data_IF_575107652294
#
_entry.id   IF_575107652294
#
_cell.length_a   1.000
_cell.length_b   1.000
_cell.length_c   1.000
_cell.angle_alpha   90.00
_cell.angle_beta   90.00
_cell.angle_gamma   90.00
#
_symmetry.space_group_name_H-M   'P 1'
#
loop_
_entity.id
_entity.type
_entity.pdbx_description
1 polymer ?
#
# COMPACT_ATOMS: atom_id res chain seq x y z
N UNK A 1 -46.38 24.86 17.87
CA UNK A 1 -45.22 23.60 17.09
C UNK A 1 -44.38 24.49 15.72
N UNK A 2 -44.95 25.75 14.59
CA UNK A 2 -44.20 26.38 14.23
C UNK A 2 -43.37 27.11 14.84
N UNK A 3 -43.13 28.03 15.92
CA UNK A 3 -42.75 28.55 16.41
C UNK A 3 -41.37 27.83 17.11
N UNK A 4 -40.74 26.74 17.51
CA UNK A 4 -40.14 25.97 18.13
C UNK A 4 -38.71 25.59 16.95
N UNK A 5 -39.59 25.35 14.95
CA UNK A 5 -39.03 25.49 14.06
C UNK A 5 -38.24 26.35 13.38
N UNK A 6 -38.49 27.78 14.15
CA UNK A 6 -38.06 29.09 13.65
C UNK A 6 -37.25 29.09 14.47
N UNK A 7 -37.15 28.24 15.63
CA UNK A 7 -35.61 28.90 16.45
C UNK A 7 -34.93 28.16 16.10
N UNK A 8 -35.16 26.57 16.24
CA UNK A 8 -34.06 25.73 15.87
C UNK A 8 -33.38 26.28 14.13
N UNK A 9 -33.95 26.80 13.20
CA UNK A 9 -33.75 27.07 12.01
C UNK A 9 -32.97 29.02 12.02
N UNK A 10 -33.24 29.76 13.29
CA UNK A 10 -32.49 30.70 13.98
C UNK A 10 -31.29 30.88 14.45
N UNK A 11 -31.07 29.43 15.23
CA UNK A 11 -29.98 29.08 15.81
C UNK A 11 -29.14 28.60 15.08
N UNK A 12 -28.49 27.93 14.05
CA UNK A 12 -27.84 27.24 12.88
C UNK A 12 -27.37 28.09 12.26
N UNK A 13 -27.72 29.33 11.82
CA UNK A 13 -27.53 30.50 11.26
C UNK A 13 -26.77 32.03 11.69
N UNK A 14 -27.07 31.89 13.10
CA UNK A 14 -26.09 32.81 13.50
C UNK A 14 -25.07 33.03 14.17
N UNK A 15 -24.19 32.00 13.89
CA UNK A 15 -23.12 32.20 14.34
C UNK A 15 -22.34 32.91 13.55
N UNK A 16 -21.30 33.68 13.84
CA UNK A 16 -20.44 34.39 13.02
C UNK A 16 -19.27 33.07 12.86
N UNK A 17 -19.25 32.71 11.74
CA UNK A 17 -18.27 31.66 11.33
C UNK A 17 -17.01 32.41 10.82
N UNK A 18 -15.91 32.91 12.10
CA UNK A 18 -15.01 33.11 12.19
C UNK A 18 -13.88 32.03 11.17
N UNK A 19 -13.31 32.70 9.99
CA UNK A 19 -12.66 31.59 8.92
C UNK A 19 -11.55 31.07 9.78
N UNK A 20 -11.77 29.85 10.45
CA UNK A 20 -11.06 29.20 11.50
C UNK A 20 -9.92 28.41 10.67
N UNK A 21 -8.84 28.77 9.97
CA UNK A 21 -8.09 27.86 9.14
C UNK A 21 -7.33 26.93 9.59
N UNK A 22 -8.27 25.90 9.97
CA UNK A 22 -7.84 24.40 10.92
C UNK A 22 -7.59 23.70 10.06
N UNK A 23 -6.41 22.76 9.20
CA UNK A 23 -6.07 21.69 8.67
C UNK A 23 -5.54 20.74 9.38
N UNK A 24 -6.02 19.13 9.39
CA UNK A 24 -5.57 17.84 9.77
C UNK A 24 -4.36 17.47 9.21
N UNK A 25 -3.52 17.84 9.83
CA UNK A 25 -2.12 17.33 9.96
C UNK A 25 -1.59 15.74 10.60
N UNK A 26 -1.44 14.65 9.58
CA UNK A 26 -1.84 13.29 10.22
C UNK A 26 -0.27 12.99 10.07
N UNK A 27 0.74 13.71 9.60
CA UNK A 27 1.91 13.21 9.54
C UNK A 27 2.55 14.42 9.60
N UNK A 28 4.04 14.57 10.39
CA UNK A 28 4.98 15.58 10.22
C UNK A 28 6.45 14.99 10.25
N UNK A 29 7.04 15.28 9.21
CA UNK A 29 8.29 14.69 8.97
C UNK A 29 9.36 15.66 8.45
N UNK A 30 8.79 17.05 8.85
CA UNK A 30 9.65 18.13 8.36
C UNK A 30 9.35 19.04 9.59
N UNK A 31 10.42 19.66 10.01
CA UNK A 31 10.59 21.36 10.59
C UNK A 31 9.69 22.59 10.44
N UNK A 32 8.80 23.58 10.97
CA UNK A 32 7.76 23.92 10.32
C UNK A 32 8.46 25.56 9.48
N UNK A 33 9.75 25.63 9.85
CA UNK A 33 10.33 26.57 8.87
C UNK A 33 10.96 26.69 7.62
N UNK A 34 10.23 26.13 6.91
CA UNK A 34 10.61 26.30 5.04
C UNK A 34 9.90 26.80 4.66
N UNK A 35 10.34 27.49 3.34
CA UNK A 35 9.24 27.75 2.26
C UNK A 35 8.70 26.52 1.21
N UNK A 36 7.70 26.82 0.60
CA UNK A 36 6.72 25.75 -0.29
C UNK A 36 6.80 26.09 -1.16
N UNK A 37 7.16 25.34 -2.63
CA UNK A 37 6.76 26.16 -3.87
C UNK A 37 5.35 24.66 -4.75
N UNK A 38 4.78 25.50 -5.73
CA UNK A 38 4.30 24.52 -6.26
C UNK A 38 4.34 24.54 -8.12
N UNK A 39 4.22 23.50 -8.54
CA UNK A 39 3.79 23.04 -10.23
C UNK A 39 2.38 22.46 -9.83
N UNK A 40 1.73 23.24 -11.07
CA UNK A 40 0.46 22.90 -11.73
C UNK A 40 0.23 22.47 -12.86
N UNK A 41 -0.54 21.32 -12.94
CA UNK A 41 -0.29 20.60 -14.38
C UNK A 41 -1.85 20.20 -14.20
N UNK A 42 -2.84 20.81 -15.35
CA UNK A 42 -4.34 20.62 -15.31
C UNK A 42 -4.66 20.63 -13.60
N UNK A 43 -5.46 19.87 -13.40
CA UNK A 43 -5.83 19.76 -11.88
C UNK A 43 -4.80 19.32 -11.04
N UNK A 44 -4.18 18.79 -11.33
CA UNK A 44 -2.84 18.63 -10.02
C UNK A 44 -1.87 19.82 -9.90
N UNK A 45 -1.82 19.68 -8.70
CA UNK A 45 -1.03 20.45 -7.60
C UNK A 45 -0.12 20.15 -7.10
N UNK A 46 0.87 20.27 -7.31
CA UNK A 46 2.46 19.26 -6.79
C UNK A 46 2.94 20.21 -5.64
N UNK A 47 2.86 20.11 -4.67
CA UNK A 47 3.33 21.61 -3.73
C UNK A 47 4.76 20.69 -3.01
N UNK A 48 5.55 21.84 -2.56
CA UNK A 48 7.45 20.83 -2.53
C UNK A 48 8.00 21.95 -1.96
N UNK A 49 8.67 20.96 -0.97
CA UNK A 49 10.03 22.16 -0.02
C UNK A 49 10.95 22.64 -1.35
N UNK A 50 11.28 23.64 -1.25
CA UNK A 50 12.50 24.49 -2.03
C UNK A 50 13.64 23.64 -1.76
N UNK A 51 14.08 23.16 -2.88
CA UNK A 51 15.30 22.56 -3.02
C UNK A 51 15.06 21.05 -3.80
N UNK A 52 13.55 20.81 -3.88
CA UNK A 52 13.50 19.52 -4.63
C UNK A 52 12.57 19.93 -5.95
N UNK A 53 13.16 20.74 -6.70
CA UNK A 53 12.45 20.85 -7.63
C UNK A 53 12.49 20.25 -9.03
N UNK A 54 14.01 19.44 -9.01
CA UNK A 54 14.02 18.54 -10.33
C UNK A 54 13.04 16.88 -9.99
N UNK A 55 12.96 16.85 -8.60
CA UNK A 55 12.21 15.75 -8.11
C UNK A 55 10.40 15.91 -8.27
N UNK A 56 9.59 17.44 -7.71
CA UNK A 56 8.22 17.83 -7.91
C UNK A 56 8.41 18.03 -9.52
N UNK A 57 9.13 18.29 -10.41
CA UNK A 57 8.72 18.51 -11.95
C UNK A 57 8.84 16.72 -12.24
N UNK A 58 9.24 15.69 -11.82
CA UNK A 58 9.12 14.01 -12.13
C UNK A 58 8.31 13.58 -11.73
N UNK A 59 7.56 14.06 -10.35
CA UNK A 59 6.35 13.87 -9.73
C UNK A 59 4.81 14.49 -10.63
N UNK A 60 5.40 15.51 -10.87
CA UNK A 60 4.58 16.22 -11.93
C UNK A 60 4.18 15.48 -12.79
N UNK A 61 4.86 15.19 -13.75
CA UNK A 61 5.00 14.19 -14.91
C UNK A 61 4.19 13.23 -14.74
N UNK A 62 4.46 11.69 -14.06
CA UNK A 62 4.23 11.09 -13.46
C UNK A 62 2.79 11.06 -12.74
N UNK A 63 2.58 12.36 -11.96
CA UNK A 63 1.16 12.51 -11.46
C UNK A 63 0.22 12.67 -12.44
N UNK A 64 0.63 13.81 -13.38
CA UNK A 64 -0.40 13.85 -14.47
C UNK A 64 -0.71 12.82 -15.52
N UNK A 65 0.72 11.50 -15.54
CA UNK A 65 0.82 10.21 -16.25
C UNK A 65 -0.70 9.94 -15.86
N UNK A 66 -0.19 8.80 -15.08
CA UNK A 66 -1.27 7.96 -13.81
C UNK A 66 -2.76 8.42 -13.58
N UNK A 67 -3.05 9.58 -13.60
CA UNK A 67 -4.19 10.11 -12.97
C UNK A 67 -4.79 9.80 -14.61
N UNK A 68 -4.27 10.09 -15.57
CA UNK A 68 -4.91 10.04 -17.17
C UNK A 68 -5.36 8.62 -17.00
N UNK A 69 -4.88 7.78 -16.98
CA UNK A 69 -5.24 6.57 -17.15
C UNK A 69 -5.30 5.68 -15.69
N UNK A 70 -5.40 6.05 -15.08
CA UNK A 70 -5.90 5.22 -13.58
C UNK A 70 -7.26 5.68 -13.21
N UNK A 71 -8.36 6.19 -14.22
CA UNK A 71 -9.62 6.70 -13.50
C UNK A 71 -10.41 5.37 -13.56
N UNK A 72 -10.95 5.23 -12.48
CA UNK A 72 -12.07 4.01 -12.31
C UNK A 72 -13.74 4.91 -12.67
N UNK A 73 -13.76 6.06 -12.46
CA UNK A 73 -15.13 6.67 -13.25
C UNK A 73 -14.79 8.05 -13.46
N UNK A 74 -15.79 8.72 -14.22
CA UNK A 74 -15.43 10.17 -14.49
C UNK A 74 -15.04 11.18 -13.87
N UNK A 75 -13.93 11.72 -13.77
CA UNK A 75 -13.14 12.24 -13.25
C UNK A 75 -13.45 13.88 -12.99
N UNK A 76 -13.61 14.63 -12.03
CA UNK A 76 -14.03 15.47 -11.67
C UNK A 76 -12.80 16.62 -11.38
N UNK A 77 -12.81 17.65 -12.54
CA UNK A 77 -12.18 18.40 -12.64
C UNK A 77 -11.24 19.39 -11.71
N UNK A 78 -11.85 18.74 -10.49
CA UNK A 78 -11.20 19.65 -9.06
C UNK A 78 -10.02 19.73 -8.90
N UNK A 79 -9.44 20.61 -8.20
CA UNK A 79 -8.01 21.12 -7.88
C UNK A 79 -7.59 19.63 -7.02
N UNK A 80 -6.42 18.58 -7.43
CA UNK A 80 -5.78 17.16 -6.78
C UNK A 80 -4.55 18.19 -6.23
N UNK A 81 -4.48 18.42 -4.93
CA UNK A 81 -3.31 18.56 -4.15
C UNK A 81 -2.53 17.33 -3.93
N UNK A 82 -0.75 17.33 -4.13
CA UNK A 82 -0.28 16.32 -3.68
C UNK A 82 1.16 16.94 -2.78
N UNK A 83 1.23 16.95 -1.78
CA UNK A 83 2.51 17.42 -0.69
C UNK A 83 3.60 16.51 -1.30
N UNK A 84 4.70 16.55 -1.60
CA UNK A 84 6.04 15.92 -1.80
C UNK A 84 6.61 16.85 -0.25
N UNK A 85 7.10 15.93 0.72
CA UNK A 85 7.96 15.97 1.37
C UNK A 85 9.42 15.71 1.58
N UNK A 86 10.03 16.52 2.30
CA UNK A 86 11.68 16.49 2.15
C UNK A 86 12.19 15.38 2.34
N UNK A 87 13.00 14.87 3.27
CA UNK A 87 13.68 14.30 3.93
C UNK A 87 13.26 13.13 4.73
N UNK A 88 12.72 12.75 4.38
CA UNK A 88 12.69 11.01 5.00
C UNK A 88 13.54 10.11 4.97
N UNK A 89 14.00 9.15 5.99
CA UNK A 89 14.64 7.69 5.67
C UNK A 89 13.44 6.44 5.33
N UNK A 90 12.23 6.47 6.25
CA UNK A 90 10.96 6.03 6.19
C UNK A 90 9.95 6.45 4.84
N UNK A 91 9.92 6.25 3.27
CA UNK A 91 9.44 6.24 2.51
C UNK A 91 7.59 6.21 2.80
N UNK A 92 7.19 6.77 2.02
CA UNK A 92 5.50 6.20 2.29
C UNK A 92 4.74 7.14 1.43
N UNK A 93 3.17 6.90 0.93
CA UNK A 93 2.66 7.06 0.21
C UNK A 93 1.15 7.50 1.77
N UNK A 94 0.42 8.53 0.71
CA UNK A 94 -1.12 8.14 1.55
C UNK A 94 -1.75 9.36 0.79
N UNK A 95 -3.36 8.70 0.35
CA UNK A 95 -3.87 9.43 0.37
C UNK A 95 -5.59 10.07 1.59
N UNK A 96 -5.43 11.43 1.72
CA UNK A 96 -6.14 11.73 2.73
C UNK A 96 -7.44 12.63 2.27
N UNK A 97 -8.27 12.44 2.53
CA UNK A 97 -9.66 13.13 1.55
C UNK A 97 -10.12 14.22 2.37
N UNK A 98 -9.95 14.61 3.70
CA UNK A 98 -10.86 15.42 4.55
C UNK A 98 -9.42 16.60 4.93
N UNK A 99 -9.23 17.84 4.22
CA UNK A 99 -9.59 17.69 2.85
C UNK A 99 -8.85 17.13 1.82
N UNK A 100 -9.21 16.79 0.56
CA UNK A 100 -8.65 15.83 -0.40
C UNK A 100 -6.87 16.14 -0.90
N UNK A 101 -6.43 15.13 -0.70
CA UNK A 101 -4.89 15.48 -0.97
C UNK A 101 -4.05 14.09 -0.88
N UNK A 102 -2.86 14.23 -1.79
CA UNK A 102 -2.14 13.04 -1.47
C UNK A 102 -0.80 13.47 -0.82
N UNK A 103 -0.21 12.71 -0.06
CA UNK A 103 0.97 13.01 0.57
C UNK A 103 2.12 11.97 0.10
N UNK A 104 3.59 12.49 -0.11
CA UNK A 104 4.51 11.27 -0.41
C UNK A 104 5.57 11.83 0.34
N UNK A 105 6.19 10.67 0.80
CA UNK A 105 7.56 10.92 1.65
C UNK A 105 8.55 9.62 0.17
N UNK A 106 9.29 10.62 -0.15
CA UNK A 106 10.48 9.79 -0.80
C UNK A 106 12.05 9.86 -0.31
N UNK A 107 11.60 8.33 -0.60
CA UNK A 107 13.17 7.71 -0.06
C UNK A 107 14.43 8.49 -0.34
N UNK A 108 14.32 9.55 0.60
CA UNK A 108 15.83 10.22 0.63
C UNK A 108 17.52 9.43 0.57
N UNK A 109 17.35 8.23 1.54
CA UNK A 109 18.20 7.29 1.55
C UNK A 109 18.39 6.02 1.28
N UNK A 110 18.69 4.92 0.81
CA UNK A 110 18.63 3.73 0.86
C UNK A 110 18.14 3.17 -0.86
N UNK A 111 17.45 1.64 -0.71
CA UNK A 111 17.41 1.15 -2.03
C UNK A 111 15.82 0.50 -1.37
N UNK A 112 15.35 0.30 -2.31
CA UNK A 112 13.94 -0.48 -2.27
C UNK A 112 14.13 -1.52 -3.22
N UNK A 113 13.03 -2.89 -2.56
CA UNK A 113 13.76 -4.45 -3.49
C UNK A 113 12.64 -4.30 -4.87
N UNK A 114 12.66 -2.77 -5.43
CA UNK A 114 11.91 -2.65 -6.45
C UNK A 114 12.73 -2.49 -7.90
N UNK A 115 12.51 -3.15 -8.76
CA UNK A 115 13.56 -2.82 -10.18
C UNK A 115 13.10 -1.22 -10.50
N UNK A 116 12.39 -0.33 -10.17
CA UNK A 116 12.20 1.08 -10.20
C UNK A 116 12.01 1.95 -9.54
N UNK A 117 12.20 3.16 -9.68
CA UNK A 117 12.54 4.76 -8.76
C UNK A 117 11.01 3.85 -7.64
N UNK A 118 11.65 3.91 -6.21
CA UNK A 118 10.46 3.59 -5.18
C UNK A 118 9.47 4.71 -6.20
N UNK A 119 9.93 6.27 -5.60
CA UNK A 119 9.11 7.60 -5.49
C UNK A 119 7.58 7.41 -6.79
N UNK A 120 8.06 6.72 -7.92
CA UNK A 120 7.54 6.41 -9.14
C UNK A 120 6.33 4.87 -8.70
N UNK A 121 6.79 4.38 -8.14
CA UNK A 121 5.82 3.02 -7.48
C UNK A 121 5.10 3.65 -6.98
N UNK A 122 5.46 4.04 -5.64
CA UNK A 122 4.33 5.13 -5.05
C UNK A 122 3.74 6.10 -5.28
N UNK A 123 4.07 6.77 -6.70
CA UNK A 123 3.03 8.08 -7.28
C UNK A 123 1.97 6.80 -8.15
N UNK A 124 2.13 5.88 -8.81
CA UNK A 124 1.64 4.93 -9.46
C UNK A 124 0.41 4.36 -8.34
N UNK A 125 0.58 3.67 -7.45
CA UNK A 125 -0.33 3.31 -6.56
C UNK A 125 -1.22 4.43 -5.19
N UNK A 126 -0.59 5.50 -4.80
CA UNK A 126 -1.52 6.43 -4.61
C UNK A 126 -2.12 7.10 -5.30
N UNK A 127 -1.88 7.53 -6.59
CA UNK A 127 -3.09 8.02 -7.32
C UNK A 127 -3.95 6.76 -8.13
N UNK A 128 -4.24 5.74 -7.34
CA UNK A 128 -5.52 5.05 -7.56
C UNK A 128 -6.29 4.89 -6.47
N UNK A 129 -5.71 5.09 -5.18
CA UNK A 129 -6.30 5.46 -4.34
C UNK A 129 -6.89 6.43 -4.22
N UNK A 130 -6.33 7.41 -4.79
CA UNK A 130 -7.13 9.16 -4.94
C UNK A 130 -8.46 8.79 -6.22
N UNK A 131 -8.20 7.87 -6.92
CA UNK A 131 -9.19 7.58 -8.08
C UNK A 131 -10.19 7.13 -7.16
N UNK A 132 -10.09 5.91 -6.56
CA UNK A 132 -11.13 5.12 -5.33
C UNK A 132 -11.69 6.24 -4.46
N UNK A 133 -11.18 6.97 -3.98
CA UNK A 133 -11.92 8.23 -3.67
C UNK A 133 -12.80 8.72 -4.38
N UNK A 134 -12.25 9.46 -5.02
CA UNK A 134 -13.25 10.16 -6.39
C UNK A 134 -14.12 9.27 -6.55
N UNK A 135 -14.15 8.18 -6.88
CA UNK A 135 -14.94 6.72 -7.33
C UNK A 135 -16.65 7.35 -6.13
N UNK A 136 -16.12 7.25 -5.09
CA UNK A 136 -16.99 7.11 -4.14
C UNK A 136 -17.94 8.36 -3.41
N UNK A 137 -17.48 9.68 -4.46
CA UNK A 137 -18.15 10.93 -4.32
C UNK A 137 -19.10 10.37 -5.35
N UNK A 138 -19.70 9.80 -5.41
CA UNK A 138 -21.34 9.93 -6.11
C UNK A 138 -22.72 9.46 -5.45
N UNK A 139 -23.60 9.23 -6.45
CA UNK A 139 -24.97 8.76 -6.09
C UNK A 139 -25.46 9.29 -4.54
N UNK A 140 -25.93 7.87 -3.41
CA UNK A 140 -26.15 9.05 -2.31
C UNK A 140 -25.26 9.51 -1.29
N UNK A 141 -24.31 8.54 -1.52
CA UNK A 141 -22.80 9.46 -0.59
C UNK A 141 -22.46 10.63 -0.97
N UNK A 142 -22.71 11.21 -2.57
CA UNK A 142 -22.46 12.85 -3.21
C UNK A 142 -23.61 13.71 -2.51
N UNK A 143 -24.93 12.62 -2.59
CA UNK A 143 -25.64 13.40 -1.74
C UNK A 143 -25.20 13.88 -0.38
N UNK A 144 -24.79 13.41 0.63
CA UNK A 144 -24.19 13.44 1.92
C UNK A 144 -23.03 14.58 1.68
N UNK A 145 -22.70 14.96 0.60
CA UNK A 145 -21.73 15.73 1.04
C UNK A 145 -22.16 17.18 1.03
N UNK A 146 -23.65 17.83 0.66
CA UNK A 146 -24.28 19.11 0.97
C UNK A 146 -24.43 19.08 2.49
N UNK A 147 -24.10 18.10 3.51
CA UNK A 147 -24.05 18.29 5.02
C UNK A 147 -22.90 18.08 5.34
N UNK A 148 -21.86 17.04 4.97
CA UNK A 148 -21.11 16.78 5.62
C UNK A 148 -19.50 17.58 5.11
N UNK A 149 -19.53 17.88 3.94
CA UNK A 149 -18.74 18.54 2.87
C UNK A 149 -17.57 16.71 2.53
N UNK A 150 -16.30 17.41 2.54
CA UNK A 150 -15.47 16.01 1.81
C UNK A 150 -15.56 14.60 2.84
N UNK A 151 -16.66 15.02 4.18
CA UNK A 151 -16.00 14.01 5.08
C UNK A 151 -17.46 12.78 4.55
N UNK A 152 -18.29 13.09 3.74
CA UNK A 152 -18.98 12.08 3.08
C UNK A 152 -18.66 10.62 2.24
N UNK A 153 -17.02 11.05 1.62
CA UNK A 153 -16.25 10.02 1.06
C UNK A 153 -15.68 9.18 2.43
N UNK A 154 -14.90 9.77 3.54
CA UNK A 154 -14.40 9.34 4.43
C UNK A 154 -15.88 8.06 4.63
N UNK A 155 -17.02 9.09 4.83
CA UNK A 155 -18.07 7.45 5.26
C UNK A 155 -18.31 6.28 4.62
N UNK A 156 -18.34 7.02 3.30
CA UNK A 156 -18.86 6.28 1.68
C UNK A 156 -17.13 4.99 1.86
N UNK A 157 -15.90 5.26 2.63
CA UNK A 157 -15.23 4.96 2.50
C UNK A 157 -14.42 3.12 3.88
N UNK A 158 -16.27 3.55 4.35
CA UNK A 158 -16.04 2.61 5.30
C UNK A 158 -16.74 1.33 4.66
N UNK A 159 -17.25 1.82 3.41
CA UNK A 159 -18.03 0.27 2.72
C UNK A 159 -17.49 -0.73 2.31
N UNK A 160 -16.44 -0.38 1.17
CA UNK A 160 -15.46 -1.53 0.94
C UNK A 160 -14.56 -1.85 1.68
N UNK A 161 -14.24 -3.26 1.49
CA UNK A 161 -12.69 -3.70 2.14
C UNK A 161 -11.87 -3.22 1.83
N UNK A 162 -10.93 -3.00 3.02
CA UNK A 162 -9.34 -2.26 2.99
C UNK A 162 -8.72 -3.25 2.19
N UNK A 163 -8.79 -4.67 1.90
CA UNK A 163 -8.61 -5.31 0.67
C UNK A 163 -8.83 -4.82 -0.77
N UNK A 164 -9.68 -4.20 -0.81
CA UNK A 164 -9.59 -3.64 -2.05
C UNK A 164 -9.18 -2.65 -2.92
N UNK A 165 -8.91 -1.69 -1.78
CA UNK A 165 -8.40 -0.31 -2.21
C UNK A 165 -6.98 -1.01 -2.74
N UNK A 166 -6.37 -1.93 -1.46
CA UNK A 166 -5.03 -2.26 -2.27
C UNK A 166 -4.93 -2.75 -2.87
N UNK A 167 -5.58 -3.83 -3.26
CA UNK A 167 -5.65 -4.82 -4.19
C UNK A 167 -5.70 -4.15 -5.76
N UNK A 168 -6.97 -3.37 -5.77
CA UNK A 168 -7.28 -2.50 -6.94
C UNK A 168 -5.87 -1.69 -6.91
N UNK A 169 -4.90 -0.95 -6.52
CA UNK A 169 -4.26 0.41 -6.32
C UNK A 169 -2.81 -0.73 -6.62
N UNK A 170 -2.52 -2.49 -6.52
CA UNK A 170 -1.49 -3.17 -6.64
C UNK A 170 -1.96 -3.47 -8.46
N UNK A 171 -2.99 -4.19 -8.33
CA UNK A 171 -3.64 -4.15 -10.22
C UNK A 171 -3.46 -2.99 -10.65
N UNK A 172 -3.93 -1.75 -10.78
CA UNK A 172 -3.34 -0.55 -11.27
C UNK A 172 -1.66 -0.39 -11.54
N UNK A 173 -0.95 0.22 -10.42
CA UNK A 173 0.32 -0.14 -10.23
C UNK A 173 1.17 -1.62 -11.38
N UNK A 174 0.44 -2.51 -11.15
CA UNK A 174 1.35 -3.45 -12.45
C UNK A 174 0.85 -3.32 -13.77
N UNK A 175 0.16 -2.45 -14.11
CA UNK A 175 -0.66 -2.53 -15.41
C UNK A 175 -0.05 -1.16 -15.71
N UNK A 176 0.20 -0.05 -15.51
CA UNK A 176 0.26 1.35 -16.19
C UNK A 176 1.74 1.70 -15.79
N UNK A 177 2.69 0.96 -14.46
CA UNK A 177 3.96 1.38 -14.59
C UNK A 177 4.85 0.18 -15.07
N UNK A 178 6.00 0.52 -15.44
CA UNK A 178 6.88 -0.46 -15.48
C UNK A 178 7.23 -1.85 -14.86
N UNK A 179 6.67 -1.56 -13.37
CA UNK A 179 6.66 -2.55 -12.83
C UNK A 179 5.69 -2.56 -11.82
N UNK A 180 5.27 -3.21 -11.47
CA UNK A 180 3.96 -3.49 -9.70
C UNK A 180 4.08 -4.91 -9.51
N UNK A 181 3.82 -4.67 -8.11
CA UNK A 181 3.75 -6.36 -7.33
C UNK A 181 3.37 -7.45 -7.76
N UNK A 182 2.14 -7.27 -8.77
CA UNK A 182 2.03 -8.22 -9.20
C UNK A 182 2.82 -9.37 -9.88
N UNK A 183 3.83 -8.57 -10.30
CA UNK A 183 5.15 -9.16 -10.88
C UNK A 183 6.17 -10.03 -10.07
N UNK A 184 5.95 -9.11 -8.79
CA UNK A 184 6.80 -9.37 -8.00
C UNK A 184 7.12 -11.56 -7.64
N UNK A 185 8.13 -11.74 -7.04
CA UNK A 185 8.25 -12.78 -6.67
C UNK A 185 7.93 -13.15 -5.28
N UNK A 186 7.86 -11.73 -4.69
CA UNK A 186 7.43 -12.38 -3.07
C UNK A 186 6.01 -12.27 -2.89
N UNK A 187 5.18 -10.89 -3.65
CA UNK A 187 4.27 -10.43 -2.96
C UNK A 187 2.96 -11.76 -2.76
N UNK A 188 3.37 -12.61 -3.20
CA UNK A 188 2.21 -13.82 -3.81
C UNK A 188 2.67 -15.16 -3.02
N UNK A 189 4.40 -14.63 -2.45
CA UNK A 189 5.08 -16.40 -1.79
C UNK A 189 4.01 -16.73 -0.82
N UNK A 190 3.58 -16.30 -0.03
CA UNK A 190 3.70 -16.82 1.22
C UNK A 190 1.89 -17.79 0.77
N UNK A 191 1.21 -17.61 -0.02
CA UNK A 191 -0.11 -18.37 -0.23
C UNK A 191 0.95 -19.66 -1.25
N UNK A 192 1.98 -19.61 -2.08
CA UNK A 192 2.54 -20.65 -3.02
C UNK A 192 3.18 -21.24 -1.59
N UNK A 193 3.79 -20.88 -0.37
CA UNK A 193 4.36 -21.76 0.42
C UNK A 193 3.08 -22.59 1.19
N UNK A 194 1.78 -22.25 1.25
CA UNK A 194 1.01 -22.49 2.12
C UNK A 194 0.23 -23.75 1.48
N UNK A 195 0.02 -23.49 0.15
CA UNK A 195 -0.08 -24.41 -0.93
C UNK A 195 0.67 -25.86 -1.02
N UNK A 196 1.91 -25.33 -1.34
CA UNK A 196 3.23 -26.16 -1.30
C UNK A 196 3.13 -26.80 0.30
N UNK A 197 2.80 -26.66 1.24
CA UNK A 197 2.81 -26.97 2.67
C UNK A 197 1.60 -27.88 3.13
N UNK A 198 0.80 -27.69 1.85
CA UNK A 198 -0.57 -28.76 2.40
C UNK A 198 -1.32 -27.59 3.31
N UNK A 199 -1.65 -26.27 3.55
CA UNK A 199 -1.70 -25.50 4.84
C UNK A 199 -3.89 -25.53 3.66
N UNK A 200 -4.56 -25.72 5.06
CA UNK A 200 -5.77 -25.87 4.46
C UNK A 200 -6.22 -24.76 5.53
N UNK A 201 -6.03 -23.17 5.28
CA UNK A 201 -6.62 -22.17 5.74
C UNK A 201 -8.11 -21.78 5.08
N UNK A 202 -9.00 -21.12 6.31
CA UNK A 202 -9.90 -20.65 5.80
C UNK A 202 -10.01 -19.49 5.17
N UNK A 203 -10.81 -18.97 4.62
CA UNK A 203 -11.61 -17.55 4.22
C UNK A 203 -10.88 -16.64 4.83
N UNK A 204 -11.66 -17.20 6.39
CA UNK A 204 -11.80 -15.74 7.53
C UNK A 204 -9.88 -16.05 7.79
N UNK A 205 -9.59 -17.02 8.23
CA UNK A 205 -7.86 -16.78 8.34
C UNK A 205 -7.12 -16.05 7.32
N UNK A 206 -7.51 -16.10 6.25
CA UNK A 206 -7.17 -15.25 5.09
C UNK A 206 -6.73 -13.90 4.81
N UNK A 207 -8.48 -13.51 5.44
CA UNK A 207 -8.63 -12.22 5.20
C UNK A 207 -8.39 -11.44 6.57
N UNK A 208 -8.52 -12.19 7.67
CA UNK A 208 -8.22 -11.36 8.66
C UNK A 208 -6.76 -11.56 9.89
N UNK A 209 -6.15 -12.48 8.94
CA UNK A 209 -4.34 -12.68 9.59
C UNK A 209 -4.83 -14.16 10.78
N UNK A 210 -3.84 -14.20 11.21
CA UNK A 210 -3.73 -15.08 12.35
C UNK A 210 -2.34 -14.87 13.18
N UNK A 211 -2.23 -14.91 14.60
CA UNK A 211 -0.98 -15.08 14.97
C UNK A 211 -0.07 -16.68 15.17
N UNK A 212 -0.91 -17.44 14.95
CA UNK A 212 -0.56 -18.60 14.34
C UNK A 212 0.05 -18.99 13.35
N UNK A 213 -0.64 -18.85 12.12
CA UNK A 213 -0.15 -18.98 11.15
C UNK A 213 0.51 -18.22 9.79
N UNK A 214 1.50 -17.75 9.51
CA UNK A 214 1.78 -16.65 8.29
C UNK A 214 1.00 -16.36 7.48
N UNK A 215 -0.37 -15.58 7.93
CA UNK A 215 -1.04 -15.41 6.38
C UNK A 215 -0.76 -13.99 5.52
N UNK A 216 -1.05 -13.79 4.39
CA UNK A 216 -0.46 -12.90 3.53
C UNK A 216 -1.28 -11.71 3.91
N UNK A 217 -1.07 -10.23 4.33
CA UNK A 217 -1.48 -9.27 4.26
C UNK A 217 -3.02 -9.12 3.58
N UNK A 218 -3.31 -7.80 3.77
CA UNK A 218 -4.43 -7.68 3.01
C UNK A 218 -4.13 -7.07 1.36
N UNK A 219 -2.99 -6.65 1.24
CA UNK A 219 -2.14 -6.68 0.06
C UNK A 219 -2.33 -7.60 -0.20
N UNK A 220 -1.78 -8.68 -0.01
CA UNK A 220 -1.96 -9.55 -1.45
C UNK A 220 -3.23 -10.80 -1.13
N UNK A 221 -3.92 -10.45 -0.05
CA UNK A 221 -5.32 -10.82 -0.48
C UNK A 221 -6.09 -10.29 -1.16
N UNK A 222 -5.68 -8.99 -1.55
CA UNK A 222 -6.35 -7.93 -2.38
C UNK A 222 -5.90 -8.30 -3.43
N UNK A 223 -4.79 -8.17 -4.19
CA UNK A 223 -4.12 -8.89 -5.49
C UNK A 223 -4.86 -10.36 -5.26
N UNK A 224 -4.87 -11.39 -4.89
CA UNK A 224 -5.26 -12.48 -5.77
C UNK A 224 -7.10 -12.50 -5.87
N UNK A 225 -7.66 -11.79 -4.91
CA UNK A 225 -9.38 -11.45 -5.15
C UNK A 225 -9.38 -10.31 -6.45
N UNK A 226 -8.52 -9.49 -6.84
CA UNK A 226 -8.75 -8.46 -7.94
C UNK A 226 -8.45 -9.10 -9.23
N UNK A 227 -6.75 -9.50 -9.05
CA UNK A 227 -6.48 -10.38 -10.46
C UNK A 227 -7.47 -11.73 -10.68
N UNK A 228 -7.90 -12.64 -9.90
CA UNK A 228 -8.74 -13.67 -10.64
C UNK A 228 -10.31 -13.11 -10.82
N UNK A 229 -10.52 -11.90 -10.32
CA UNK A 229 -12.08 -11.20 -10.24
C UNK A 229 -11.83 -10.53 -11.69
N UNK A 230 -10.78 -9.81 -12.33
CA UNK A 230 -10.19 -9.04 -13.18
C UNK A 230 -10.18 -9.95 -14.61
N UNK A 231 -9.51 -11.36 -14.13
CA UNK A 231 -9.37 -12.43 -15.09
C UNK A 231 -10.77 -13.05 -15.72
N UNK A 232 -11.51 -12.95 -15.08
CA UNK A 232 -13.04 -13.74 -15.30
C UNK A 232 -14.00 -13.13 -15.60
N UNK A 233 -14.01 -12.20 -15.00
CA UNK A 233 -15.19 -11.21 -15.33
C UNK A 233 -14.97 -9.85 -16.01
N UNK A 234 -13.57 -9.55 -16.14
CA UNK A 234 -13.27 -8.13 -17.13
C UNK A 234 -13.10 -7.14 -15.75
N UNK A 235 -12.48 -6.09 -16.34
CA UNK A 235 -11.65 -5.14 -15.46
C UNK A 235 -13.27 -3.60 -15.12
N UNK A 236 -14.52 -4.27 -15.96
CA UNK A 236 -15.75 -3.44 -15.40
C UNK A 236 -16.11 -3.67 -13.73
N UNK A 237 -15.95 -5.09 -13.57
CA UNK A 237 -16.48 -5.40 -12.42
C UNK A 237 -16.33 -4.94 -11.24
N UNK A 238 -15.15 -3.84 -11.26
CA UNK A 238 -15.05 -3.21 -9.78
C UNK A 238 -15.34 -2.03 -10.10
N UNK A 239 -15.42 -0.73 -11.34
CA UNK A 239 -16.15 0.19 -11.27
C UNK A 239 -17.94 -0.11 -10.68
N UNK A 240 -18.26 -1.29 -11.42
CA UNK A 240 -19.49 -1.73 -11.51
C UNK A 240 -20.06 -1.48 -9.51
N UNK A 241 -19.05 -2.32 -8.80
CA UNK A 241 -18.98 -2.38 -7.40
C UNK A 241 -19.02 -1.45 -6.94
N UNK A 242 -18.11 -0.37 -6.88
CA UNK A 242 -17.81 0.80 -6.68
C UNK A 242 -19.04 1.70 -6.83
N UNK A 243 -19.62 1.56 -7.68
CA UNK A 243 -20.90 2.61 -8.11
C UNK A 243 -21.64 1.76 -6.98
N UNK A 244 -21.82 0.46 -7.16
CA UNK A 244 -22.87 0.01 -5.84
C UNK A 244 -22.61 0.38 -5.25
N UNK A 245 -21.57 0.38 -3.88
CA UNK A 245 -21.03 0.79 -2.89
C UNK A 245 -21.41 2.15 -2.94
N UNK A 246 -20.93 3.12 -3.51
CA UNK A 246 -21.87 4.54 -3.59
C UNK A 246 -23.23 5.05 -3.59
N UNK A 247 -24.48 4.00 -4.50
CA UNK A 247 -25.57 4.20 -4.29
C UNK A 247 -25.98 3.31 -3.15
N UNK A 248 -25.50 2.46 -1.79
CA UNK A 248 -26.05 1.75 -1.40
C UNK A 248 -25.17 1.63 -0.08
N UNK A 249 -24.44 2.89 0.49
CA UNK A 249 -23.51 2.59 1.69
C UNK A 249 -24.13 2.25 2.96
N UNK A 250 -25.46 2.13 2.99
CA UNK A 250 -26.23 1.98 4.17
C UNK A 250 -26.42 0.32 4.52
N UNK A 251 -26.11 -0.96 3.66
CA UNK A 251 -25.76 -1.86 4.06
C UNK A 251 -24.41 -2.56 4.15
N UNK A 252 -23.65 -2.04 5.11
CA UNK A 252 -22.40 -2.24 6.03
C UNK A 252 -21.79 -3.77 4.77
N UNK A 253 -22.29 -4.76 4.56
CA UNK A 253 -21.67 -5.83 3.85
C UNK A 253 -22.44 -5.33 2.07
N UNK A 254 -22.71 -3.97 1.70
CA UNK A 254 -22.72 -3.97 0.57
C UNK A 254 -21.67 -4.83 -0.74
N UNK A 255 -20.20 -4.37 -0.69
CA UNK A 255 -19.52 -5.47 -1.39
C UNK A 255 -20.02 -7.00 -1.55
N UNK A 256 -20.13 -7.54 -0.46
CA UNK A 256 -20.84 -9.09 -0.62
C UNK A 256 -21.91 -8.71 -1.53
N UNK A 257 -22.92 -8.26 -1.35
CA UNK A 257 -24.03 -8.09 -1.97
C UNK A 257 -23.36 -7.83 -3.82
N UNK A 258 -23.07 -6.38 -3.96
CA UNK A 258 -22.52 -6.21 -5.37
C UNK A 258 -22.03 -7.37 -5.94
N UNK A 259 -20.43 -7.95 -4.82
CA UNK A 259 -20.27 -8.90 -5.69
C UNK A 259 -21.18 -10.39 -6.15
N UNK A 260 -22.06 -10.53 -5.24
CA UNK A 260 -23.07 -11.60 -5.95
C UNK A 260 -23.96 -11.21 -6.79
N UNK A 261 -24.18 -9.72 -7.04
CA UNK A 261 -25.20 -9.79 -8.08
C UNK A 261 -24.43 -9.56 -8.99
N UNK A 262 -23.32 -9.28 -9.18
CA UNK A 262 -22.43 -9.15 -10.86
C UNK A 262 -21.88 -10.13 -10.98
N UNK A 263 -21.08 -11.12 -10.01
CA UNK A 263 -20.31 -12.16 -10.17
C UNK A 263 -21.20 -13.82 -10.67
N UNK A 264 -22.52 -13.74 -9.59
CA UNK A 264 -23.12 -14.61 -9.00
C UNK A 264 -22.23 -15.60 -8.10
N UNK A 265 -21.74 -15.35 -7.62
CA UNK A 265 -20.36 -15.85 -6.34
C UNK A 265 -20.34 -14.41 -5.20
N UNK A 266 -20.21 -15.08 -4.07
CA UNK A 266 -20.07 -14.86 -2.43
C UNK A 266 -18.42 -14.21 -2.37
N UNK A 267 -17.52 -13.30 -1.95
CA UNK A 267 -16.36 -13.15 -1.19
C UNK A 267 -15.85 -14.76 -1.39
N UNK A 268 -16.71 -15.56 -0.66
CA UNK A 268 -15.31 -17.09 -0.05
C UNK A 268 -15.90 -17.57 -1.04
N UNK A 269 -16.64 -18.14 -2.73
CA UNK A 269 -16.55 -18.73 -3.06
C UNK A 269 -15.21 -18.08 -4.45
N UNK A 270 -15.37 -16.67 -4.98
CA UNK A 270 -14.17 -16.06 -5.07
C UNK A 270 -12.92 -16.44 -4.83
N UNK A 271 -12.41 -16.15 -3.90
CA UNK A 271 -11.31 -16.31 -3.10
C UNK A 271 -10.67 -17.97 -3.01
N UNK A 272 -11.79 -18.81 -2.42
CA UNK A 272 -11.21 -20.46 -2.73
C UNK A 272 -11.20 -20.20 -4.17
N UNK A 273 -12.06 -19.92 -5.23
CA UNK A 273 -11.80 -19.93 -6.76
C UNK A 273 -10.37 -19.39 -7.42
N UNK A 274 -10.32 -18.71 -6.49
CA UNK A 274 -8.71 -18.22 -6.57
C UNK A 274 -7.46 -18.51 -6.46
N UNK A 275 -7.01 -19.23 -5.13
CA UNK A 275 -6.65 -19.47 -4.78
C UNK A 275 -6.08 -21.05 -5.51
N UNK A 276 -7.22 -21.81 -6.00
CA UNK A 276 -7.70 -23.14 -6.59
C UNK A 276 -6.79 -22.37 -8.07
N UNK A 277 -6.71 -21.57 -8.64
CA UNK A 277 -6.46 -20.60 -9.95
C UNK A 277 -5.12 -20.74 -9.72
N UNK A 278 -4.47 -19.85 -8.83
CA UNK A 278 -3.41 -19.42 -8.67
C UNK A 278 -2.25 -21.07 -8.62
N UNK A 279 -2.57 -22.54 -7.38
CA UNK A 279 -2.49 -23.25 -7.44
C UNK A 279 -2.10 -23.94 -8.80
N UNK A 280 -3.15 -24.12 -9.98
CA UNK A 280 -3.44 -24.43 -11.07
C UNK A 280 -2.12 -24.25 -12.12
N UNK A 281 -2.32 -22.69 -12.17
CA UNK A 281 -1.42 -21.69 -12.97
C UNK A 281 0.17 -22.14 -12.29
N UNK A 282 0.67 -22.20 -11.06
CA UNK A 282 2.11 -22.76 -10.33
C UNK A 282 2.44 -23.86 -10.78
N UNK A 283 1.66 -25.27 -10.55
CA UNK A 283 1.77 -26.60 -11.36
C UNK A 283 2.06 -26.63 -12.57
N UNK A 284 1.46 -25.78 -13.88
CA UNK A 284 1.14 -25.69 -14.84
C UNK A 284 2.71 -25.37 -15.35
N UNK A 285 2.98 -24.12 -14.59
CA UNK A 285 4.17 -23.42 -15.26
C UNK A 285 5.22 -23.24 -14.76
N UNK A 286 5.48 -24.18 -13.41
CA UNK A 286 6.91 -23.92 -12.53
C UNK A 286 7.25 -25.46 -12.32
N UNK A 287 6.51 -26.38 -12.58
CA UNK A 287 6.15 -27.53 -11.69
C UNK A 287 5.99 -28.36 -12.42
N UNK A 288 6.18 -28.63 -13.69
CA UNK A 288 5.23 -29.70 -14.30
C UNK A 288 5.61 -31.00 -14.41
N UNK A 289 5.19 -32.02 -13.55
CA UNK A 289 5.82 -33.16 -12.52
C UNK A 289 4.87 -33.14 -11.17
N UNK A 290 5.29 -34.07 -9.96
CA UNK A 290 5.09 -34.28 -9.10
C UNK A 290 5.68 -32.88 -7.91
N UNK A 291 4.43 -32.58 -6.70
CA UNK A 291 5.03 -31.71 -6.00
C UNK A 291 6.22 -31.98 -5.09
N UNK A 292 6.66 -30.84 -4.76
CA UNK A 292 7.78 -30.85 -3.87
C UNK A 292 7.35 -31.63 -2.66
N UNK A 293 8.00 -32.43 -1.93
CA UNK A 293 7.44 -32.72 -0.22
C UNK A 293 7.92 -31.82 0.07
N UNK A 294 7.18 -31.46 0.96
CA UNK A 294 6.63 -30.41 1.82
C UNK A 294 8.21 -30.56 2.91
N UNK A 295 8.56 -29.42 3.37
CA UNK A 295 9.75 -29.12 4.15
C UNK A 295 9.32 -29.42 5.54
N UNK A 296 9.96 -30.09 6.28
CA UNK A 296 10.01 -30.54 7.98
C UNK A 296 9.54 -28.89 8.49
N UNK A 297 8.89 -28.42 9.44
CA UNK A 297 8.77 -27.63 10.52
C UNK A 297 9.61 -27.48 11.11
N UNK A 298 10.85 -26.56 11.10
CA UNK A 298 11.16 -26.16 11.90
C UNK A 298 11.16 -24.93 12.98
N UNK A 299 12.24 -24.13 13.72
CA UNK A 299 12.44 -23.12 14.23
C UNK A 299 12.52 -21.79 13.11
N UNK A 300 11.58 -20.85 13.42
CA UNK A 300 11.38 -19.80 12.40
C UNK A 300 12.78 -18.98 12.44
N UNK A 301 13.53 -19.26 11.39
CA UNK A 301 14.77 -18.32 11.24
C UNK A 301 14.77 -17.57 9.78
N UNK A 302 15.11 -16.15 10.36
CA UNK A 302 15.19 -15.21 8.67
C UNK A 302 16.46 -14.85 8.41
N UNK A 303 16.76 -15.70 7.47
CA UNK A 303 17.76 -15.75 6.56
C UNK A 303 17.98 -14.65 5.22
N UNK A 304 18.57 -13.37 5.48
CA UNK A 304 18.58 -12.34 4.33
C UNK A 304 19.94 -11.80 3.89
N UNK A 305 19.81 -11.76 2.48
CA UNK A 305 20.77 -10.91 1.63
C UNK A 305 22.27 -11.90 2.37
N UNK A 306 22.13 -12.70 2.01
CA UNK A 306 24.10 -13.57 1.41
C UNK A 306 24.65 -13.33 0.86
N UNK A 307 26.19 -13.14 1.16
CA UNK A 307 26.94 -12.64 0.30
C UNK A 307 28.36 -13.77 0.70
N UNK A 308 28.56 -14.03 0.14
CA UNK A 308 29.88 -14.91 -0.24
C UNK A 308 30.80 -13.98 -1.00
N UNK A 309 32.15 -13.58 -0.23
CA UNK A 309 33.20 -13.46 -0.58
C UNK A 309 33.61 -14.55 -1.70
N UNK A 310 34.23 -13.83 -2.74
CA UNK A 310 35.13 -15.27 -3.69
C UNK A 310 36.39 -15.64 -3.12
N UNK A 311 36.61 -17.37 -3.00
CA UNK A 311 37.73 -17.90 -3.26
C UNK A 311 37.76 -18.28 -1.25
N UNK A 312 36.55 -17.86 -0.35
CA UNK A 312 36.55 -17.94 0.92
C UNK A 312 35.01 -19.01 1.35
N UNK A 313 35.55 -20.11 2.42
CA UNK A 313 34.87 -20.99 2.80
C UNK A 313 33.94 -20.35 3.91
N UNK A 314 33.30 -19.37 3.30
CA UNK A 314 32.86 -18.83 4.65
C UNK A 314 31.96 -17.44 3.82
N UNK A 315 30.35 -17.23 4.25
CA UNK A 315 29.62 -16.20 3.66
C UNK A 315 29.12 -15.43 5.06
N UNK A 316 28.80 -13.75 4.91
CA UNK A 316 27.83 -13.25 5.31
C UNK A 316 26.60 -13.59 5.60
N UNK A 317 26.03 -13.42 6.20
CA UNK A 317 23.90 -12.92 6.27
C UNK A 317 23.48 -12.46 7.29
N UNK A 318 22.11 -11.12 7.23
CA UNK A 318 21.56 -10.86 7.90
C UNK A 318 20.61 -12.33 8.72
N UNK A 319 20.97 -12.52 10.09
CA UNK A 319 19.86 -13.65 10.88
C UNK A 319 19.20 -12.84 11.94
N UNK A 320 17.87 -13.31 11.48
CA UNK A 320 16.72 -12.89 12.79
C UNK A 320 16.02 -14.41 13.27
N UNK A 321 15.54 -14.26 14.32
CA UNK A 321 14.17 -15.27 14.79
C UNK A 321 13.86 -14.61 15.79
N UNK A 322 12.70 -15.30 16.47
CA UNK A 322 12.02 -14.82 17.40
C UNK A 322 12.35 -14.45 18.70
N UNK A 323 13.55 -14.94 19.02
CA UNK A 323 14.44 -14.92 20.23
C UNK A 323 15.35 -14.01 20.14
N UNK A 324 15.95 -13.49 18.95
CA UNK A 324 16.97 -12.79 19.02
C UNK A 324 16.93 -11.22 18.13
N UNK A 325 17.34 -10.74 18.41
CA UNK A 325 17.49 -9.32 17.21
C UNK A 325 18.44 -9.45 16.23
N UNK A 326 18.10 -8.58 15.18
CA UNK A 326 18.76 -9.05 13.92
C UNK A 326 20.12 -8.98 13.70
N UNK A 327 21.00 -9.66 12.88
CA UNK A 327 22.88 -9.93 13.34
C UNK A 327 23.19 -9.78 12.22
N UNK A 328 24.26 -9.73 12.07
CA UNK A 328 25.08 -9.87 11.26
C UNK A 328 26.32 -11.00 11.51
N UNK A 329 25.71 -12.47 11.03
CA UNK A 329 26.71 -13.43 11.01
C UNK A 329 28.06 -13.60 10.00
N UNK A 330 28.53 -14.51 10.27
CA UNK A 330 29.51 -15.44 9.29
C UNK A 330 29.49 -16.54 9.41
N UNK A 331 28.85 -17.35 8.91
CA UNK A 331 28.46 -18.85 8.57
C UNK A 331 29.67 -19.73 7.52
N UNK A 332 30.13 -20.50 8.06
CA UNK A 332 31.73 -21.55 7.88
C UNK A 332 30.47 -22.25 6.72
N UNK A 333 30.81 -22.14 5.54
CA UNK A 333 30.05 -22.87 4.02
C UNK A 333 30.28 -24.62 4.50
N UNK A 334 31.06 -24.98 5.13
CA UNK A 334 31.21 -26.19 5.27
C UNK A 334 31.49 -27.00 6.48
N UNK A 335 31.38 -26.38 7.95
CA UNK A 335 30.67 -26.67 8.98
C UNK A 335 29.44 -26.24 9.54
N UNK A 336 29.32 -25.50 8.52
CA UNK A 336 27.69 -24.37 9.35
C UNK A 336 27.72 -24.09 10.37
N UNK A 337 29.01 -23.57 10.99
CA UNK A 337 28.91 -22.80 12.18
C UNK A 337 28.63 -21.45 11.89
N UNK A 338 28.29 -20.51 12.42
CA UNK A 338 28.17 -19.43 12.84
C UNK A 338 28.77 -18.67 13.89
N UNK A 339 29.28 -17.34 13.51
CA UNK A 339 29.63 -16.06 14.51
C UNK A 339 28.97 -15.26 14.18
N UNK A 340 28.51 -14.68 15.08
CA UNK A 340 28.16 -13.04 15.36
C UNK A 340 28.91 -12.36 14.86
N UNK A 341 28.63 -11.29 14.56
CA UNK A 341 29.50 -10.24 14.28
C UNK A 341 29.52 -8.53 14.47
N UNK A 342 27.77 -8.69 14.32
CA UNK A 342 27.52 -7.61 14.64
C UNK A 342 25.92 -7.17 14.48
N UNK A 343 25.55 -6.21 15.73
CA UNK A 343 23.98 -6.06 15.93
C UNK A 343 23.83 -4.69 15.07
N UNK A 344 22.85 -4.56 13.98
CA UNK A 344 22.77 -3.17 13.82
C UNK A 344 21.52 -2.79 15.08
N UNK A 345 21.38 -0.81 14.41
CA UNK A 345 20.13 -0.36 15.41
C UNK A 345 18.90 -0.69 14.20
N UNK A 346 18.29 0.63 13.76
CA UNK A 346 17.08 -0.23 13.01
C UNK A 346 17.56 0.05 11.67
N UNK A 347 17.89 -1.43 11.24
CA UNK A 347 18.50 -0.92 9.80
C UNK A 347 17.58 -1.32 8.69
N UNK A 348 17.45 -0.13 7.60
CA UNK A 348 16.80 -0.15 6.58
C UNK A 348 16.99 -0.54 5.10
N UNK A 349 16.65 -1.25 4.15
CA UNK A 349 16.87 -1.46 2.91
C UNK A 349 18.02 -2.69 2.66
N UNK A 350 18.58 -2.99 1.74
CA UNK A 350 19.63 -3.81 1.58
C UNK A 350 21.08 -3.63 1.99
N UNK A 351 21.78 -4.47 2.66
CA UNK A 351 23.18 -4.38 2.61
C UNK A 351 24.16 -4.17 1.36
N UNK A 352 24.67 -3.68 0.90
CA UNK A 352 25.93 -3.59 -0.04
C UNK A 352 27.15 -4.36 0.20
N UNK A 353 27.61 -4.89 0.09
CA UNK A 353 29.07 -5.80 0.18
C UNK A 353 29.98 -5.32 -1.44
N UNK A 354 30.91 -4.70 -0.76
CA UNK A 354 32.14 -5.24 -1.55
C UNK A 354 33.33 -5.90 -1.12
N UNK A 355 34.50 -6.31 -1.86
CA UNK A 355 36.04 -7.27 -1.27
C UNK A 355 35.74 -7.01 0.15
N UNK A 356 36.16 -5.38 0.45
CA UNK A 356 36.63 -5.10 1.82
C UNK A 356 35.39 -4.95 2.98
N UNK A 357 34.17 -4.11 2.15
CA UNK A 357 33.59 -3.32 3.37
C UNK A 357 31.82 -3.50 2.86
N UNK A 358 31.67 -3.66 4.15
CA UNK A 358 29.70 -3.59 3.75
C UNK A 358 29.23 -2.19 4.19
N UNK A 359 28.04 -2.34 3.55
CA UNK A 359 27.70 -0.75 3.74
C UNK A 359 26.11 -0.96 4.13
N UNK A 360 25.63 -0.30 4.96
CA UNK A 360 23.86 -0.54 5.32
C UNK A 360 23.67 0.96 5.86
N UNK A 361 22.33 1.27 5.75
CA UNK A 361 21.41 2.39 6.79
C UNK A 361 20.93 1.99 7.78
N UNK A 362 21.00 2.50 8.93
CA UNK A 362 20.54 2.70 10.45
C UNK A 362 19.92 3.81 10.49
N UNK A 363 18.32 3.81 10.56
CA UNK A 363 17.70 4.57 10.75
C UNK A 363 17.71 5.55 12.18
N UNK A 364 17.54 6.05 12.87
CA UNK A 364 18.23 7.38 13.81
C UNK A 364 16.77 8.45 13.95
N UNK A 365 16.23 8.20 15.17
CA UNK A 365 14.94 9.11 15.14
C UNK A 365 15.48 10.28 15.58
N UNK A 366 14.99 11.62 15.34
CA UNK A 366 15.82 12.86 15.83
C UNK A 366 15.17 12.72 17.68
N UNK A 367 16.28 13.53 18.03
CA UNK A 367 15.73 13.28 19.88
C UNK A 367 14.50 14.08 20.28
N UNK A 368 14.18 15.48 19.52
CA UNK A 368 13.16 16.24 19.49
C UNK A 368 11.43 15.60 18.66
N UNK A 369 12.13 15.60 17.50
CA UNK A 369 11.04 15.31 16.78
C UNK A 369 10.62 13.87 16.31
N UNK A 370 10.26 13.37 16.67
CA UNK A 370 9.80 11.64 16.60
C UNK A 370 9.59 10.97 15.11
N UNK A 371 9.00 12.15 14.57
CA UNK A 371 8.67 12.05 12.99
C UNK A 371 9.66 11.89 12.17
N UNK A 372 10.75 12.59 12.65
CA UNK A 372 12.04 12.98 12.10
C UNK A 372 12.50 11.68 11.78
N UNK A 373 13.60 11.12 10.69
CA UNK A 373 14.60 10.20 10.82
C UNK A 373 15.22 10.26 9.92
N UNK A 374 16.73 10.21 10.45
CA UNK A 374 18.30 10.49 10.47
C UNK A 374 18.13 9.04 9.66
N UNK A 375 19.67 9.21 8.62
CA UNK A 375 20.58 7.73 8.25
C UNK A 375 21.91 8.09 7.87
#
# INVERSE_FOLDING_TARGET
MKRWVLLFLSLGFGVPTSRLHAQYLFESHEPTTFTRRQICVGPLRVIYRENLDSLAHVVARWGAFYRGVTAISPQRKRPFPLVLWGQTMIPNGMVVWTPSRMELYPLTGGEERTPVPWLQHLVSHEIRHYAQMEALDRKLLRFLYYFLGQQNVGVGALVPSNWYFEGDAIHSESKYAPFGRVHSAVHLQAYRADLLDGQELSYDQYRFRSFKYNVPDHYGFGTMMIESTVSRYGENLWPCVMEYNAKYPFLIISETFALKKFTKRNPVNLFTSALREADSIFIRRVEPGERPTPIAKGEYQSERQPWQPNGYPFRFQWVSDLSHPLALQRIDTITKRSKTLFHPGAKLGAARYGDSVALWIEAVRHPRWSGVVWG
#
